data_IF_975695106684
#
_entry.id   IF_975695106684
#
_cell.length_a   1.000
_cell.length_b   1.000
_cell.length_c   1.000
_cell.angle_alpha   90.00
_cell.angle_beta   90.00
_cell.angle_gamma   90.00
#
_symmetry.space_group_name_H-M   'P 1'
#
loop_
_entity.id
_entity.type
_entity.pdbx_description
1 polymer ?
#
# COMPACT_ATOMS: atom_id res chain seq x y z
N UNK A 1 1.27 -30.04 5.74
CA UNK A 1 2.00 -28.50 5.70
C UNK A 1 1.90 -27.95 5.16
N UNK A 2 1.12 -26.44 5.31
CA UNK A 2 0.71 -25.54 4.82
C UNK A 2 2.22 -24.55 5.07
N UNK A 3 2.96 -24.12 3.78
CA UNK A 3 4.32 -23.53 3.59
C UNK A 3 3.98 -22.14 4.52
N UNK A 4 4.04 -21.75 5.31
CA UNK A 4 3.62 -19.92 5.56
C UNK A 4 4.61 -19.42 4.51
N UNK A 5 4.61 -18.70 3.70
CA UNK A 5 4.77 -18.03 2.65
C UNK A 5 5.58 -16.49 3.35
N UNK A 6 6.98 -16.68 3.01
CA UNK A 6 7.68 -15.81 3.53
C UNK A 6 7.23 -14.57 2.12
N UNK A 7 7.26 -12.79 3.32
CA UNK A 7 6.91 -12.10 2.87
C UNK A 7 8.70 -10.93 2.80
N UNK A 8 8.87 -10.48 1.56
CA UNK A 8 10.04 -9.17 1.76
C UNK A 8 9.31 -8.09 1.47
N UNK A 9 9.62 -7.11 2.37
CA UNK A 9 9.06 -5.45 2.38
C UNK A 9 10.39 -4.69 1.87
N UNK A 10 10.20 -3.83 0.93
CA UNK A 10 11.28 -2.76 0.76
C UNK A 10 10.31 -1.07 0.42
N UNK A 11 11.27 -0.50 0.00
CA UNK A 11 10.71 0.63 -0.64
C UNK A 11 10.33 0.36 -2.08
N UNK A 12 9.18 1.23 -2.28
CA UNK A 12 8.87 0.95 -4.14
C UNK A 12 9.94 2.19 -4.91
N UNK A 13 10.03 1.39 -5.74
CA UNK A 13 10.99 2.56 -7.01
C UNK A 13 10.55 2.79 -8.57
N UNK A 14 10.74 3.90 -8.82
CA UNK A 14 10.54 4.08 -10.31
C UNK A 14 11.26 2.91 -11.19
N UNK A 15 12.72 2.97 -11.06
CA UNK A 15 13.38 2.09 -11.76
C UNK A 15 13.33 0.45 -11.67
N UNK A 16 12.24 0.81 -10.75
CA UNK A 16 11.97 -0.97 -10.65
C UNK A 16 10.68 -1.25 -11.00
N UNK A 17 10.00 -0.37 -11.71
CA UNK A 17 8.83 -0.23 -12.45
C UNK A 17 7.73 -0.28 -11.57
N UNK A 18 7.44 0.07 -10.49
CA UNK A 18 6.90 -0.37 -9.00
C UNK A 18 5.44 0.35 -9.35
N UNK A 19 4.88 1.68 -9.79
CA UNK A 19 4.13 2.38 -10.23
C UNK A 19 3.36 1.50 -10.79
N UNK A 20 3.74 0.91 -11.79
CA UNK A 20 3.31 0.28 -12.78
C UNK A 20 2.42 -1.25 -12.32
N UNK A 21 3.41 -1.69 -11.47
CA UNK A 21 2.88 -2.89 -10.40
C UNK A 21 1.56 -2.08 -9.88
N UNK A 22 1.95 -1.07 -8.85
CA UNK A 22 0.33 -0.54 -7.86
C UNK A 22 -0.46 -0.21 -9.07
N UNK A 23 -0.60 0.02 -10.09
CA UNK A 23 -1.60 0.57 -10.88
C UNK A 23 -2.57 -0.42 -11.34
N UNK A 24 -1.62 -1.81 -11.70
CA UNK A 24 -2.25 -2.94 -12.04
C UNK A 24 -2.60 -3.73 -10.56
N UNK A 25 -1.74 -3.78 -9.88
CA UNK A 25 -2.54 -5.01 -8.29
C UNK A 25 -3.88 -3.74 -8.10
N UNK A 26 -4.48 -1.85 -8.41
CA UNK A 26 -5.35 -1.99 -8.00
C UNK A 26 -6.56 -1.94 -8.92
N UNK A 27 -5.89 -2.19 -10.60
CA UNK A 27 -7.48 -3.12 -11.26
C UNK A 27 -7.54 -4.63 -10.73
N UNK A 28 -6.25 -5.23 -10.42
CA UNK A 28 -6.64 -6.90 -10.55
C UNK A 28 -7.69 -7.04 -8.77
N UNK A 29 -8.03 -5.78 -8.57
CA UNK A 29 -8.71 -5.95 -7.14
C UNK A 29 -9.90 -5.82 -7.33
N UNK A 30 -10.16 -4.96 -8.69
CA UNK A 30 -12.12 -4.70 -8.75
C UNK A 30 -12.60 -6.10 -9.36
N UNK A 31 -12.65 -7.19 -9.65
CA UNK A 31 -13.15 -8.43 -9.71
C UNK A 31 -13.71 -8.88 -8.30
N UNK A 32 -12.44 -8.85 -7.97
CA UNK A 32 -12.86 -9.05 -6.17
C UNK A 32 -13.29 -8.42 -5.11
N UNK A 33 -13.30 -7.37 -5.14
CA UNK A 33 -14.16 -5.97 -4.61
C UNK A 33 -15.97 -6.52 -5.06
N UNK A 34 -16.39 -6.69 -6.59
CA UNK A 34 -17.43 -6.79 -6.93
C UNK A 34 -17.75 -8.04 -6.19
N UNK A 35 -17.14 -9.34 -6.26
CA UNK A 35 -17.83 -10.51 -6.00
C UNK A 35 -18.21 -10.52 -4.38
N UNK A 36 -17.49 -9.57 -3.42
CA UNK A 36 -17.79 -9.54 -2.12
C UNK A 36 -18.88 -8.71 -2.14
N UNK A 37 -19.57 -7.94 -3.00
CA UNK A 37 -20.28 -7.30 -2.90
C UNK A 37 -20.01 -5.50 -2.58
N UNK A 38 -19.09 -5.49 -2.90
CA UNK A 38 -17.88 -3.58 -2.34
C UNK A 38 -17.85 -3.05 -3.78
N UNK A 39 -18.50 -3.30 -4.50
CA UNK A 39 -18.27 -2.52 -6.06
C UNK A 39 -18.47 -1.16 -6.03
N UNK A 40 -19.71 -0.50 -5.11
CA UNK A 40 -20.18 0.61 -5.38
C UNK A 40 -19.28 1.22 -4.78
N UNK A 41 -18.48 1.05 -3.66
CA UNK A 41 -17.79 2.01 -2.77
C UNK A 41 -16.80 2.05 -3.64
N UNK A 42 -16.29 1.05 -4.47
CA UNK A 42 -14.85 1.41 -5.65
C UNK A 42 -14.96 2.16 -6.70
N UNK A 43 -16.50 1.57 -7.54
CA UNK A 43 -16.89 1.72 -8.81
C UNK A 43 -16.00 0.90 -10.06
N UNK A 44 -16.19 1.32 -11.14
CA UNK A 44 -16.37 -0.12 -11.89
C UNK A 44 -14.75 0.19 -12.82
N UNK A 45 -14.96 1.48 -13.19
CA UNK A 45 -13.99 1.50 -13.76
C UNK A 45 -12.42 1.39 -13.26
N UNK A 46 -11.42 0.63 -14.15
CA UNK A 46 -10.13 0.23 -13.91
C UNK A 46 -9.58 1.66 -13.60
N UNK A 47 -9.00 1.46 -12.59
CA UNK A 47 -8.16 2.64 -11.82
C UNK A 47 -7.04 3.21 -12.86
N UNK A 48 -6.61 2.00 -13.90
CA UNK A 48 -5.84 2.78 -14.80
C UNK A 48 -5.83 3.65 -15.76
N UNK A 49 -7.71 3.74 -15.66
CA UNK A 49 -8.21 3.91 -16.70
C UNK A 49 -8.99 5.63 -16.36
N UNK A 50 -8.58 5.76 -15.10
CA UNK A 50 -9.35 6.82 -14.63
C UNK A 50 -8.34 8.12 -14.72
N UNK A 51 -8.65 9.23 -14.92
CA UNK A 51 -7.79 10.50 -15.05
C UNK A 51 -6.88 10.31 -13.79
N UNK A 52 -5.80 11.06 -14.15
CA UNK A 52 -4.99 11.33 -12.49
C UNK A 52 -4.40 10.07 -12.13
N UNK A 53 -4.55 9.07 -12.06
CA UNK A 53 -4.91 8.30 -11.06
C UNK A 53 -2.85 7.53 -11.43
N UNK A 54 -2.35 7.23 -12.60
CA UNK A 54 -1.57 6.91 -12.76
C UNK A 54 -0.61 7.71 -12.76
N UNK A 55 -0.13 9.19 -12.76
CA UNK A 55 0.31 10.10 -12.93
C UNK A 55 0.76 10.47 -11.45
N UNK A 56 -0.39 10.24 -10.37
CA UNK A 56 0.00 10.65 -8.86
C UNK A 56 0.20 9.25 -7.97
N UNK A 57 -0.07 7.97 -9.03
CA UNK A 57 0.87 6.89 -8.25
C UNK A 57 2.26 7.06 -8.82
N UNK A 58 2.75 7.58 -10.49
CA UNK A 58 4.28 7.83 -10.43
C UNK A 58 4.72 8.69 -9.31
N UNK A 59 4.38 10.14 -9.48
CA UNK A 59 4.27 10.96 -7.67
C UNK A 59 4.78 10.28 -6.82
N UNK A 60 3.49 9.52 -6.22
CA UNK A 60 3.94 9.05 -5.22
C UNK A 60 5.04 7.77 -4.71
N UNK A 61 5.55 7.30 -6.15
CA UNK A 61 6.90 6.56 -5.73
C UNK A 61 7.91 7.74 -5.44
N UNK A 62 7.69 8.60 -6.39
CA UNK A 62 9.00 9.00 -6.55
C UNK A 62 9.48 10.36 -5.17
N UNK A 63 8.29 10.59 -5.18
CA UNK A 63 8.16 10.97 -3.84
C UNK A 63 8.77 10.48 -2.58
N UNK A 64 8.31 9.16 -2.54
CA UNK A 64 8.81 8.02 -1.60
C UNK A 64 10.18 7.73 -1.27
N UNK A 65 10.48 8.04 -2.88
CA UNK A 65 12.22 7.73 -3.15
C UNK A 65 13.03 8.75 -1.96
N UNK A 66 12.23 9.86 -2.05
CA UNK A 66 13.48 10.80 -1.66
C UNK A 66 13.40 10.35 0.43
N UNK A 67 14.75 10.01 0.62
CA UNK A 67 14.78 10.08 2.36
C UNK A 67 14.01 10.41 3.41
N UNK A 68 13.83 11.73 3.09
CA UNK A 68 13.53 13.25 3.80
C UNK A 68 12.14 13.28 4.06
N UNK A 69 11.43 12.27 2.77
CA UNK A 69 9.99 12.38 2.19
C UNK A 69 9.28 11.79 3.64
N UNK A 70 7.78 12.58 3.96
CA UNK A 70 7.09 12.06 4.97
C UNK A 70 5.99 11.05 4.87
N UNK A 71 6.22 11.17 3.24
CA UNK A 71 5.21 9.89 2.52
C UNK A 71 6.15 8.89 2.30
N UNK A 72 5.56 7.54 2.57
CA UNK A 72 6.43 6.40 1.87
C UNK A 72 5.54 5.34 1.42
N UNK A 73 5.91 4.89 0.21
CA UNK A 73 5.53 3.29 -0.65
C UNK A 73 6.24 2.38 -0.39
N UNK A 74 5.58 1.58 -0.11
CA UNK A 74 6.41 0.13 0.57
C UNK A 74 5.80 -0.81 -0.46
N UNK A 75 6.35 -2.00 -1.18
CA UNK A 75 6.09 -2.83 -2.36
C UNK A 75 6.77 -4.46 -1.21
N UNK A 76 5.46 -4.93 -1.59
CA UNK A 76 5.93 -7.06 -0.67
C UNK A 76 6.19 -7.65 -1.71
N UNK A 77 6.97 -8.29 -1.75
CA UNK A 77 7.40 -9.45 -2.50
C UNK A 77 7.33 -10.78 -1.85
N UNK A 78 7.50 -11.67 -2.67
CA UNK A 78 7.80 -12.98 -2.44
C UNK A 78 8.41 -13.91 -3.25
N UNK A 79 8.48 -15.34 -2.70
CA UNK A 79 9.56 -16.34 -3.72
C UNK A 79 8.18 -16.55 -4.78
N UNK A 80 8.48 -17.06 -5.92
CA UNK A 80 7.87 -17.45 -6.99
C UNK A 80 8.00 -18.99 -6.30
N UNK A 81 6.71 -19.56 -6.22
CA UNK A 81 6.77 -21.12 -6.19
C UNK A 81 7.07 -21.53 -7.25
N UNK A 82 8.12 -22.93 -7.09
CA UNK A 82 8.47 -23.56 -9.07
C UNK A 82 9.55 -23.26 -9.51
N UNK A 83 10.41 -22.36 -9.38
CA UNK A 83 11.58 -21.66 -9.67
C UNK A 83 12.58 -22.35 -9.11
N UNK A 84 13.56 -23.04 -10.04
CA UNK A 84 14.49 -23.32 -9.51
C UNK A 84 15.72 -22.38 -9.01
N UNK A 85 16.02 -21.27 -9.51
CA UNK A 85 15.79 -20.11 -8.98
C UNK A 85 15.76 -19.41 -7.90
N UNK A 86 16.23 -19.64 -6.71
CA UNK A 86 15.47 -19.14 -5.09
C UNK A 86 15.86 -17.61 -5.10
N UNK A 87 16.33 -16.73 -5.88
CA UNK A 87 16.83 -15.54 -6.39
C UNK A 87 14.92 -14.64 -6.87
N UNK A 88 14.38 -15.15 -7.57
CA UNK A 88 13.36 -14.02 -8.44
C UNK A 88 12.35 -14.14 -7.29
N UNK A 89 11.97 -13.00 -7.20
CA UNK A 89 11.16 -12.70 -6.04
C UNK A 89 9.63 -11.66 -6.96
N UNK A 90 8.52 -11.97 -6.45
CA UNK A 90 7.55 -11.48 -7.14
C UNK A 90 6.77 -10.72 -6.34
N UNK A 91 6.36 -9.44 -6.99
CA UNK A 91 5.70 -8.35 -6.31
C UNK A 91 4.48 -9.01 -6.48
N UNK A 92 3.70 -8.61 -5.06
CA UNK A 92 2.01 -9.76 -4.70
C UNK A 92 1.70 -8.30 -3.71
N UNK A 93 1.65 -7.16 -3.07
CA UNK A 93 0.93 -6.10 -2.94
C UNK A 93 1.99 -4.87 -2.51
N UNK A 94 1.30 -3.57 -1.73
CA UNK A 94 2.03 -2.41 -1.53
C UNK A 94 1.04 -1.53 -0.70
N UNK A 95 1.58 -1.11 -0.17
CA UNK A 95 1.05 -0.16 1.33
C UNK A 95 1.69 1.22 0.64
N UNK A 96 0.93 2.42 1.14
CA UNK A 96 1.34 4.05 1.48
C UNK A 96 0.92 4.64 2.52
N UNK A 97 1.86 4.91 3.60
CA UNK A 97 1.94 5.51 3.90
C UNK A 97 2.23 7.21 4.72
N UNK A 98 2.03 7.91 5.31
CA UNK A 98 2.09 9.57 5.88
C UNK A 98 2.41 9.60 6.83
N UNK A 99 3.63 9.85 7.16
CA UNK A 99 4.26 10.62 8.38
C UNK A 99 3.83 12.02 9.13
N UNK A 100 3.26 11.89 10.31
CA UNK A 100 2.52 13.22 11.20
C UNK A 100 1.90 14.26 9.97
N UNK A 101 1.24 13.31 8.54
CA UNK A 101 0.48 14.36 7.51
C UNK A 101 -0.86 13.24 7.66
N UNK A 102 -2.10 13.62 7.36
CA UNK A 102 -3.10 13.59 7.33
C UNK A 102 -3.73 13.93 5.74
N UNK A 103 -4.59 13.44 5.31
CA UNK A 103 -4.97 13.93 3.68
C UNK A 103 -6.34 14.53 3.74
N UNK A 104 -6.47 15.52 2.74
CA UNK A 104 -6.90 17.47 2.99
C UNK A 104 -8.57 16.66 3.26
N UNK A 105 -9.05 15.74 2.84
CA UNK A 105 -10.94 15.22 3.28
C UNK A 105 -10.76 14.64 5.06
N UNK A 106 -9.83 14.94 5.35
CA UNK A 106 -9.84 14.08 6.98
C UNK A 106 -9.40 15.78 7.56
N UNK A 107 -8.78 16.66 7.48
CA UNK A 107 -8.39 18.07 7.75
C UNK A 107 -9.21 19.11 7.52
N UNK A 108 -9.94 18.82 6.26
CA UNK A 108 -11.09 20.14 5.94
C UNK A 108 -12.28 19.64 6.83
N UNK A 109 -12.19 18.43 7.25
CA UNK A 109 -13.30 18.28 7.69
C UNK A 109 -13.61 18.70 9.24
N UNK A 110 -15.06 19.38 9.24
CA UNK A 110 -14.95 20.06 10.61
C UNK A 110 -14.96 19.16 11.82
N UNK A 111 -15.76 18.08 12.20
CA UNK A 111 -15.87 17.59 13.42
C UNK A 111 -14.70 16.15 13.52
N UNK A 112 -13.94 16.63 12.73
CA UNK A 112 -12.23 15.71 12.57
C UNK A 112 -11.29 17.00 13.40
N UNK A 113 -11.62 18.46 13.18
CA UNK A 113 -10.25 19.46 13.78
C UNK A 113 -9.69 19.19 15.01
N UNK A 114 -10.67 18.42 15.99
CA UNK A 114 -9.55 18.40 17.39
C UNK A 114 -9.10 17.30 17.48
N UNK A 115 -9.36 16.19 16.68
CA UNK A 115 -9.00 15.21 16.49
C UNK A 115 -7.14 15.20 15.36
N UNK A 116 -7.30 16.20 14.67
CA UNK A 116 -6.28 16.16 13.76
C UNK A 116 -5.37 17.34 14.71
N UNK A 117 -5.70 18.16 15.34
CA UNK A 117 -4.90 18.72 15.89
C UNK A 117 -3.80 18.28 16.89
N UNK A 118 -4.69 17.14 17.68
CA UNK A 118 -4.26 16.55 19.18
C UNK A 118 -3.19 15.40 18.57
N UNK A 119 -3.54 14.58 17.17
CA UNK A 119 -2.72 13.81 16.44
C UNK A 119 -1.35 14.08 16.48
N UNK A 120 -0.26 13.36 17.31
CA UNK A 120 1.16 14.19 17.20
C UNK A 120 1.95 12.28 17.43
N UNK A 121 3.19 12.57 16.73
CA UNK A 121 3.63 10.89 16.25
C UNK A 121 3.32 10.01 15.58
N UNK A 122 2.77 10.23 14.54
CA UNK A 122 2.01 9.04 13.97
C UNK A 122 2.40 8.64 12.49
N UNK A 123 1.59 7.68 12.06
CA UNK A 123 1.87 7.58 10.48
C UNK A 123 -0.08 7.28 10.13
N UNK A 124 -0.14 8.05 9.04
CA UNK A 124 -1.27 7.41 8.66
C UNK A 124 -0.97 6.44 7.34
N UNK A 125 -1.65 5.22 7.47
CA UNK A 125 -2.01 4.16 6.59
C UNK A 125 -3.00 4.77 5.20
N UNK A 126 -2.49 5.33 4.14
CA UNK A 126 -3.96 6.03 3.07
C UNK A 126 -3.71 4.70 2.46
N UNK A 127 -3.09 3.73 2.26
CA UNK A 127 -3.19 3.18 1.13
C UNK A 127 -2.66 1.41 1.56
N UNK A 128 -3.34 0.31 1.81
CA UNK A 128 -3.03 -1.48 1.54
C UNK A 128 -3.50 -2.11 0.49
N UNK A 129 -2.77 -2.69 -0.21
CA UNK A 129 -3.16 -3.43 -1.59
C UNK A 129 -2.70 -5.04 -1.87
N UNK A 130 -3.25 -5.63 -2.61
CA UNK A 130 -2.98 -6.94 -2.60
C UNK A 130 -2.96 -7.22 -4.07
N UNK A 131 -1.80 -7.92 -5.17
CA UNK A 131 -2.34 -8.47 -6.24
C UNK A 131 -2.68 -9.63 -5.98
N UNK A 132 -4.22 -9.54 -6.87
CA UNK A 132 -4.86 -10.75 -6.76
C UNK A 132 -5.26 -11.25 -8.04
N UNK A 133 -4.25 -11.14 -8.89
CA UNK A 133 -3.88 -11.99 -10.72
C UNK A 133 -2.96 -13.29 -10.06
N UNK A 134 -2.14 -12.84 -8.86
CA UNK A 134 -1.05 -13.99 -8.71
C UNK A 134 -2.15 -14.88 -7.49
N UNK A 135 -1.71 -15.85 -8.23
CA UNK A 135 -2.52 -17.06 -7.22
C UNK A 135 -2.32 -16.88 -5.33
N UNK A 136 -2.45 -17.81 -4.86
CA UNK A 136 -3.13 -17.80 -3.44
C UNK A 136 -1.70 -17.21 -2.82
N UNK A 137 -0.68 -16.60 -3.06
CA UNK A 137 0.34 -16.38 -2.75
C UNK A 137 0.15 -14.82 -2.08
N UNK A 138 -0.85 -13.98 -2.50
CA UNK A 138 -1.23 -12.74 -1.69
C UNK A 138 -1.89 -13.23 -0.34
N UNK A 139 -1.79 -14.36 -0.06
CA UNK A 139 -2.35 -14.54 1.50
C UNK A 139 -1.24 -14.15 2.33
N UNK A 140 -1.86 -13.36 3.48
CA UNK A 140 -1.17 -12.70 4.22
C UNK A 140 -0.13 -11.58 3.95
N UNK A 141 -0.20 -11.06 2.67
CA UNK A 141 0.39 -9.80 2.53
C UNK A 141 0.40 -8.53 3.10
N UNK A 142 -0.86 -8.10 3.51
CA UNK A 142 -1.52 -7.34 4.26
C UNK A 142 -0.83 -7.81 5.74
N UNK A 143 -1.36 -8.57 6.47
CA UNK A 143 -0.32 -9.13 7.39
C UNK A 143 1.19 -8.35 7.32
N UNK A 144 1.59 -8.52 6.65
CA UNK A 144 2.98 -8.61 6.36
C UNK A 144 3.35 -7.07 6.07
N UNK A 145 2.84 -6.25 4.98
CA UNK A 145 2.84 -5.02 5.11
C UNK A 145 2.70 -4.45 6.40
N UNK A 146 1.68 -4.67 7.53
CA UNK A 146 1.14 -3.59 8.35
C UNK A 146 1.81 -4.17 9.41
N UNK A 147 2.63 -5.31 10.13
CA UNK A 147 3.54 -5.24 10.55
C UNK A 147 5.16 -4.78 10.30
N UNK A 148 5.35 -4.67 8.76
CA UNK A 148 6.23 -3.42 8.30
C UNK A 148 6.44 -2.22 8.90
N UNK A 149 5.22 -1.94 8.45
CA UNK A 149 4.82 -0.39 8.85
C UNK A 149 4.95 -0.01 10.09
N UNK A 150 4.45 -1.16 11.06
CA UNK A 150 4.53 -0.75 12.70
C UNK A 150 6.04 -1.01 12.53
N UNK A 151 6.83 -1.57 12.26
CA UNK A 151 8.33 -1.47 13.07
C UNK A 151 9.20 -0.24 12.40
N UNK A 152 8.53 0.14 10.84
CA UNK A 152 9.47 1.09 9.96
C UNK A 152 8.69 2.69 11.15
N UNK A 153 7.39 3.16 11.73
CA UNK A 153 6.92 3.44 12.67
C UNK A 153 7.41 3.55 14.13
N UNK A 154 8.23 2.54 14.50
CA UNK A 154 8.37 2.63 15.61
C UNK A 154 9.97 3.17 15.39
N UNK A 155 10.82 3.22 14.53
CA UNK A 155 11.99 3.46 14.01
C UNK A 155 12.06 4.60 13.60
N UNK A 156 10.80 5.23 13.43
CA UNK A 156 10.82 6.76 13.30
C UNK A 156 9.75 7.13 14.33
N UNK A 157 9.97 6.93 15.69
CA UNK A 157 9.12 7.16 16.94
C UNK A 157 7.91 7.44 16.90
N UNK A 158 7.11 6.94 16.16
CA UNK A 158 5.96 6.93 15.78
C UNK A 158 4.72 6.37 16.88
N UNK A 159 3.94 6.94 17.53
CA UNK A 159 3.30 6.05 18.63
C UNK A 159 1.64 5.56 17.88
N UNK A 160 1.55 6.14 16.83
CA UNK A 160 0.05 5.65 16.35
C UNK A 160 0.38 5.57 14.82
N UNK A 161 -0.84 4.34 14.23
CA UNK A 161 -1.04 4.43 13.26
C UNK A 161 -2.78 4.19 12.99
N UNK A 162 -2.40 5.43 12.50
CA UNK A 162 -4.54 5.96 11.47
C UNK A 162 -4.94 5.44 10.41
N UNK A 163 -5.92 5.05 10.60
CA UNK A 163 -6.69 4.33 9.02
C UNK A 163 -8.01 4.93 9.12
N UNK A 164 -8.65 5.02 7.64
CA UNK A 164 -9.81 5.29 7.52
C UNK A 164 -10.74 4.48 6.80
N UNK A 165 -12.00 4.32 6.81
CA UNK A 165 -12.47 3.21 6.18
C UNK A 165 -13.96 4.31 5.62
#
# INVERSE_FOLDING_TARGET
MAHSQKFYVRLASLEGHDAQFIIAAFDSTLPHLAAIGSAEMWGEQPFSEREGFAQETIESVEESEDPDSASKVFIAETRKTGCTDSAERIRVGSATVREDSMPAYITEHEEMKLHVQEAMNFLFLAVIIAEYRIDRLYKGVRTSLLEYIQRYGRERSKKTLYVDC
#
